data_IF_065168774340
#
_entry.id   IF_065168774340
#
_cell.length_a   1.000
_cell.length_b   1.000
_cell.length_c   1.000
_cell.angle_alpha   90.00
_cell.angle_beta   90.00
_cell.angle_gamma   90.00
#
_symmetry.space_group_name_H-M   'P 1'
#
loop_
_entity.id
_entity.type
_entity.pdbx_description
1 polymer ?
#
# COMPACT_ATOMS: atom_id res chain seq x y z
N UNK A 1 33.98 7.07 -13.89
CA UNK A 1 33.36 7.69 -12.98
C UNK A 1 32.86 8.96 -14.01
N UNK A 2 31.43 8.91 -14.38
CA UNK A 2 31.19 9.79 -15.17
C UNK A 2 29.97 10.49 -13.75
N UNK A 3 30.19 12.11 -13.28
CA UNK A 3 29.29 12.57 -12.45
C UNK A 3 28.83 13.03 -13.22
N UNK A 4 26.79 13.15 -12.88
CA UNK A 4 26.33 13.58 -14.23
C UNK A 4 25.97 14.75 -13.06
N UNK A 5 26.00 16.09 -13.28
CA UNK A 5 25.50 17.32 -12.83
C UNK A 5 24.17 17.38 -12.50
N UNK A 6 23.46 16.94 -11.46
CA UNK A 6 21.90 17.67 -11.19
C UNK A 6 21.62 18.98 -11.00
N UNK A 7 21.08 19.62 -12.05
CA UNK A 7 20.77 20.76 -12.31
C UNK A 7 19.46 20.84 -10.75
N UNK A 8 20.05 21.38 -9.82
CA UNK A 8 18.77 22.06 -8.57
C UNK A 8 18.18 23.44 -9.22
N UNK A 9 16.80 23.11 -9.13
CA UNK A 9 15.90 23.95 -9.40
C UNK A 9 14.89 24.07 -8.18
N UNK A 10 15.72 25.43 -7.11
CA UNK A 10 15.44 25.88 -6.16
C UNK A 10 14.52 27.37 -7.25
N UNK A 11 12.97 27.51 -7.07
CA UNK A 11 12.44 28.07 -6.77
C UNK A 11 11.87 28.98 -5.42
N UNK A 12 12.34 29.58 -5.00
CA UNK A 12 11.73 30.44 -3.84
C UNK A 12 11.56 32.15 -4.69
N UNK A 13 9.92 32.05 -4.89
CA UNK A 13 9.62 33.65 -5.05
C UNK A 13 8.37 33.63 -4.64
N UNK A 14 7.88 34.72 -3.64
CA UNK A 14 6.57 34.85 -3.72
C UNK A 14 6.26 36.15 -4.46
N UNK A 15 5.61 36.16 -5.39
CA UNK A 15 4.99 37.08 -6.26
C UNK A 15 3.74 36.39 -6.88
N UNK A 16 2.99 37.08 -7.09
CA UNK A 16 1.47 36.18 -7.64
C UNK A 16 1.95 35.79 -9.24
N UNK A 17 1.46 34.62 -9.38
CA UNK A 17 2.12 33.94 -10.66
C UNK A 17 0.09 33.91 -11.15
N UNK A 18 0.02 34.94 -12.50
CA UNK A 18 -1.12 34.47 -13.16
C UNK A 18 -1.15 33.42 -13.86
N UNK A 19 -2.30 32.49 -13.81
CA UNK A 19 -2.26 31.10 -14.74
C UNK A 19 -1.17 30.26 -14.30
N UNK A 20 -1.35 29.13 -13.14
CA UNK A 20 -0.36 27.95 -12.58
C UNK A 20 -0.90 26.94 -14.15
N UNK A 21 0.49 27.09 -14.63
CA UNK A 21 0.94 25.99 -15.53
C UNK A 21 1.25 24.88 -14.70
N UNK A 22 0.18 23.82 -15.08
CA UNK A 22 0.69 22.41 -14.52
C UNK A 22 2.12 22.21 -14.89
N UNK A 23 2.99 21.56 -14.12
CA UNK A 23 4.42 20.89 -14.10
C UNK A 23 4.02 19.77 -14.38
N UNK A 24 4.74 18.56 -15.28
CA UNK A 24 4.98 17.73 -15.61
C UNK A 24 6.57 17.36 -15.01
N UNK A 25 6.27 16.39 -13.71
CA UNK A 25 7.80 16.23 -13.34
C UNK A 25 8.15 14.86 -13.91
N UNK A 26 9.33 14.85 -14.90
CA UNK A 26 9.65 13.48 -15.33
C UNK A 26 11.11 13.20 -15.36
N UNK A 27 11.16 12.23 -14.53
CA UNK A 27 12.68 11.46 -14.24
C UNK A 27 12.92 9.94 -14.82
N UNK A 28 14.06 10.45 -15.52
CA UNK A 28 14.81 9.04 -16.46
C UNK A 28 15.66 7.98 -15.93
N UNK A 29 15.87 7.24 -15.62
CA UNK A 29 17.46 6.68 -14.79
C UNK A 29 17.71 7.37 -13.85
N UNK A 30 19.16 7.54 -13.34
CA UNK A 30 19.73 8.19 -12.48
C UNK A 30 19.45 7.36 -10.98
N UNK A 31 19.96 8.69 -9.58
CA UNK A 31 19.93 7.71 -8.74
C UNK A 31 18.97 9.11 -7.82
N UNK A 32 18.15 8.55 -6.74
CA UNK A 32 17.49 9.85 -5.98
C UNK A 32 17.90 8.78 -4.31
N UNK A 33 18.82 9.64 -3.66
CA UNK A 33 19.89 8.97 -3.15
C UNK A 33 19.41 10.48 -1.62
N UNK A 34 18.59 11.27 -2.05
CA UNK A 34 17.88 12.40 -1.03
C UNK A 34 16.40 12.33 -0.71
N UNK A 35 16.28 12.64 0.27
CA UNK A 35 14.64 12.94 0.20
C UNK A 35 14.00 13.85 -0.72
N UNK A 36 12.77 13.38 -1.36
CA UNK A 36 12.05 14.53 -2.41
C UNK A 36 10.18 14.07 -1.36
N UNK A 37 10.39 15.88 -1.52
CA UNK A 37 8.51 15.70 -1.29
C UNK A 37 8.57 16.28 -2.72
N UNK A 38 7.41 16.12 -3.72
CA UNK A 38 6.75 16.28 -4.99
C UNK A 38 5.07 16.97 -4.47
N UNK A 39 5.11 18.19 -5.01
CA UNK A 39 3.76 18.69 -4.58
C UNK A 39 3.36 19.63 -5.24
N UNK A 40 3.87 20.99 -5.42
CA UNK A 40 3.65 22.29 -5.52
C UNK A 40 3.68 22.03 -7.22
N UNK A 41 2.26 22.43 -7.82
CA UNK A 41 2.16 22.87 -8.86
C UNK A 41 2.42 21.56 -10.04
N UNK A 42 2.40 20.72 -10.03
CA UNK A 42 2.70 18.94 -10.17
C UNK A 42 1.45 18.26 -10.54
N UNK A 43 1.20 18.37 -11.47
CA UNK A 43 -0.42 17.45 -12.38
C UNK A 43 0.31 16.31 -12.25
N UNK A 44 1.53 15.48 -13.22
CA UNK A 44 1.95 14.36 -13.32
C UNK A 44 3.28 14.52 -12.88
N UNK A 45 3.55 13.36 -12.47
CA UNK A 45 4.86 12.53 -12.11
C UNK A 45 4.68 11.13 -12.91
N UNK A 46 5.99 11.67 -13.47
CA UNK A 46 6.67 10.43 -14.18
C UNK A 46 8.12 9.72 -13.88
N UNK A 47 8.16 8.51 -13.50
CA UNK A 47 9.44 7.93 -12.74
C UNK A 47 9.44 6.79 -13.98
N UNK A 48 10.74 6.71 -14.99
CA UNK A 48 10.97 5.70 -15.53
C UNK A 48 12.30 4.74 -15.16
N UNK A 49 12.81 3.40 -14.86
CA UNK A 49 13.94 3.55 -14.50
C UNK A 49 14.73 4.15 -13.39
N UNK A 50 14.29 4.37 -12.57
CA UNK A 50 15.06 5.60 -11.54
C UNK A 50 15.11 4.64 -9.87
N UNK A 51 16.68 5.01 -9.30
CA UNK A 51 16.95 4.05 -8.59
C UNK A 51 16.41 4.83 -6.91
N UNK A 52 15.93 4.71 -6.31
CA UNK A 52 15.98 5.36 -4.84
C UNK A 52 16.65 4.73 -3.82
N UNK A 53 17.59 5.10 -3.35
CA UNK A 53 18.73 4.35 -2.40
C UNK A 53 18.54 5.17 -0.90
N UNK A 54 19.68 5.22 -0.22
CA UNK A 54 20.01 5.93 1.11
C UNK A 54 19.04 5.66 2.49
N UNK A 55 17.91 4.69 2.21
CA UNK A 55 16.79 4.72 3.27
C UNK A 55 15.87 5.98 2.86
N UNK A 56 15.62 7.08 1.88
CA UNK A 56 15.07 7.89 1.64
C UNK A 56 13.54 8.03 1.58
N UNK A 57 13.03 9.23 1.82
CA UNK A 57 11.37 9.07 1.51
C UNK A 57 11.35 9.83 0.06
N UNK A 58 10.44 9.44 -0.72
CA UNK A 58 10.21 9.64 -2.01
C UNK A 58 8.43 9.85 -1.50
N UNK A 59 8.16 11.66 -1.70
CA UNK A 59 6.12 11.52 -0.99
C UNK A 59 6.06 12.06 -1.91
N UNK A 60 4.76 11.81 -2.24
CA UNK A 60 4.15 12.18 -3.56
C UNK A 60 2.95 12.67 -2.42
N UNK A 61 3.06 14.19 -2.44
CA UNK A 61 1.99 15.07 -1.73
C UNK A 61 0.49 15.56 -2.08
N UNK A 62 -0.30 14.38 -2.28
CA UNK A 62 -1.45 14.79 -2.81
C UNK A 62 -1.94 16.37 -2.95
N UNK A 63 -2.09 16.69 -1.72
CA UNK A 63 -3.00 17.76 -1.28
C UNK A 63 -1.96 18.91 -1.56
N UNK A 64 -0.93 18.87 -1.99
CA UNK A 64 0.07 20.16 -2.50
C UNK A 64 0.02 20.11 -3.89
N UNK A 65 -0.49 18.66 -4.50
CA UNK A 65 -0.36 18.72 -5.83
C UNK A 65 -0.92 19.90 -6.66
N UNK A 66 -1.31 20.25 -7.76
CA UNK A 66 -2.09 21.04 -8.50
C UNK A 66 -3.68 20.28 -8.42
N UNK A 67 -4.55 21.53 -9.06
CA UNK A 67 -5.71 21.53 -8.32
C UNK A 67 -6.02 20.45 -10.19
N UNK A 68 -6.77 19.25 -10.01
CA UNK A 68 -7.32 18.50 -11.13
C UNK A 68 -7.09 16.97 -10.80
N UNK A 69 -7.21 16.55 -12.11
CA UNK A 69 -7.02 15.18 -12.49
C UNK A 69 -5.38 14.84 -12.19
N UNK A 70 -4.61 14.05 -11.06
CA UNK A 70 -3.10 13.79 -10.75
C UNK A 70 -3.02 12.93 -11.26
N UNK A 71 -1.65 12.71 -11.75
CA UNK A 71 -1.07 11.01 -12.11
C UNK A 71 0.24 10.74 -11.35
N UNK A 72 0.64 10.01 -11.15
CA UNK A 72 1.70 9.58 -10.58
C UNK A 72 2.03 7.88 -11.51
N UNK A 73 3.45 7.97 -11.74
CA UNK A 73 3.71 7.01 -13.17
C UNK A 73 5.07 6.35 -12.29
N UNK A 74 5.43 5.54 -12.16
CA UNK A 74 6.68 4.41 -11.51
C UNK A 74 6.59 3.76 -12.35
N UNK A 75 7.54 3.34 -13.55
CA UNK A 75 7.91 2.15 -14.05
C UNK A 75 9.62 1.67 -14.10
N UNK A 76 9.40 0.26 -13.64
CA UNK A 76 10.67 -0.26 -13.78
C UNK A 76 11.54 0.28 -12.90
N UNK A 77 11.15 0.98 -11.56
CA UNK A 77 11.96 1.76 -10.91
C UNK A 77 12.62 0.86 -9.85
N UNK A 78 13.97 1.00 -9.24
CA UNK A 78 14.18 -0.01 -8.09
C UNK A 78 14.55 0.87 -7.08
N UNK A 79 14.07 0.27 -5.64
CA UNK A 79 14.19 0.77 -4.48
C UNK A 79 15.29 0.13 -3.22
N UNK A 80 16.18 0.48 -2.43
CA UNK A 80 16.95 -0.20 -2.06
C UNK A 80 17.37 0.89 -0.51
N UNK A 81 17.57 -0.05 0.39
CA UNK A 81 18.86 0.54 1.20
C UNK A 81 17.95 1.43 2.61
N UNK A 82 16.31 0.53 2.43
CA UNK A 82 15.36 1.36 3.20
C UNK A 82 13.95 2.15 2.51
N UNK A 83 14.53 2.62 1.13
CA UNK A 83 13.73 3.43 0.83
C UNK A 83 12.61 3.18 0.66
N UNK A 84 11.75 4.30 0.97
CA UNK A 84 10.14 4.53 0.91
C UNK A 84 9.39 5.08 0.19
N UNK A 85 8.31 4.79 -0.31
CA UNK A 85 7.72 5.64 -1.71
C UNK A 85 6.47 5.98 -0.81
N UNK A 86 5.90 7.45 -0.91
CA UNK A 86 4.65 7.85 0.07
C UNK A 86 3.88 8.15 -1.42
N UNK A 87 2.29 7.48 -1.19
CA UNK A 87 1.57 8.49 -1.62
C UNK A 87 0.54 8.99 -0.67
N UNK A 88 0.83 9.91 -0.30
CA UNK A 88 0.18 10.69 0.80
C UNK A 88 -1.01 11.61 0.27
N UNK A 89 -2.19 11.00 1.02
CA UNK A 89 -3.37 11.87 0.73
C UNK A 89 -4.09 13.35 1.87
N UNK A 90 -4.81 13.34 1.85
CA UNK A 90 -5.48 14.48 2.77
C UNK A 90 -5.59 13.96 4.37
N UNK A 91 -4.72 14.24 5.31
CA UNK A 91 -5.09 13.79 7.00
C UNK A 91 -6.35 14.13 7.11
N UNK A 92 -7.15 14.99 7.03
CA UNK A 92 -8.96 15.20 6.84
C UNK A 92 -9.95 14.64 6.02
N UNK A 93 -10.72 14.94 5.92
CA UNK A 93 -12.15 14.84 4.14
C UNK A 93 -11.35 14.32 3.33
N UNK A 94 -11.55 13.68 2.16
CA UNK A 94 -10.83 14.00 1.14
C UNK A 94 -11.46 14.69 0.50
N UNK A 95 -10.53 15.28 -0.94
CA UNK A 95 -11.18 16.08 -2.02
C UNK A 95 -11.85 15.12 -3.17
N UNK A 96 -13.08 16.09 -2.72
CA UNK A 96 -14.51 14.95 -3.96
C UNK A 96 -14.40 15.23 -5.09
N UNK A 97 -13.52 16.32 -5.65
CA UNK A 97 -13.88 17.23 -6.73
C UNK A 97 -12.22 17.27 -7.58
N UNK A 98 -11.65 15.93 -7.52
CA UNK A 98 -10.35 15.27 -8.10
C UNK A 98 -10.31 14.24 -7.57
N UNK A 99 -9.51 13.70 -8.66
CA UNK A 99 -8.79 12.19 -9.36
C UNK A 99 -7.80 11.96 -9.24
N UNK A 100 -7.35 10.76 -8.81
CA UNK A 100 -5.72 10.43 -8.40
C UNK A 100 -5.54 8.95 -9.62
N UNK A 101 -4.81 9.26 -10.80
CA UNK A 101 -4.22 7.24 -11.02
C UNK A 101 -3.13 7.51 -10.56
N UNK A 102 -2.57 6.26 -10.22
CA UNK A 102 -1.21 5.61 -9.47
C UNK A 102 -0.82 5.02 -10.58
N UNK A 103 -0.10 4.86 -11.06
CA UNK A 103 0.37 3.36 -11.76
C UNK A 103 1.90 3.10 -11.33
N UNK A 104 2.08 1.82 -10.86
CA UNK A 104 3.17 1.63 -10.23
C UNK A 104 3.19 0.33 -11.29
N UNK A 105 4.67 -0.39 -11.69
CA UNK A 105 4.64 -1.17 -12.61
C UNK A 105 6.44 -1.48 -12.92
N UNK A 106 6.96 -2.54 -12.20
CA UNK A 106 7.88 -3.10 -12.55
C UNK A 106 8.80 -2.86 -11.08
N UNK A 107 8.40 -2.36 -10.52
CA UNK A 107 8.85 -2.10 -8.82
C UNK A 107 9.75 -2.78 -8.04
N UNK A 108 10.79 -2.94 -8.26
CA UNK A 108 11.78 -3.51 -7.85
C UNK A 108 12.72 -3.05 -6.60
N UNK A 109 12.72 -4.16 -5.79
CA UNK A 109 13.73 -3.48 -4.45
C UNK A 109 13.82 -4.61 -3.70
N UNK A 110 15.05 -4.50 -2.64
CA UNK A 110 15.24 -4.89 -1.58
C UNK A 110 15.46 -3.63 -0.30
N UNK A 111 15.23 -4.14 0.60
CA UNK A 111 14.34 -2.97 1.73
C UNK A 111 13.69 -2.07 1.17
N UNK A 112 12.64 -2.37 0.82
CA UNK A 112 11.54 -0.80 -0.19
C UNK A 112 10.09 -1.21 0.58
N UNK A 113 9.64 0.35 0.62
CA UNK A 113 8.35 0.11 1.21
C UNK A 113 7.51 1.07 0.02
N UNK A 114 6.63 0.60 -0.47
CA UNK A 114 5.05 1.21 -1.01
C UNK A 114 4.27 1.55 -0.02
N UNK A 115 3.73 2.92 0.84
CA UNK A 115 3.05 3.07 1.43
C UNK A 115 1.81 4.39 0.81
N UNK A 116 0.40 3.81 1.31
CA UNK A 116 -0.19 5.00 1.03
C UNK A 116 -1.02 5.19 2.15
N UNK A 117 -0.94 6.38 2.29
CA UNK A 117 -1.36 7.00 3.78
C UNK A 117 -2.36 8.21 3.56
N UNK A 118 -2.96 8.56 4.56
CA UNK A 118 -4.49 9.36 5.01
C UNK A 118 -5.06 9.47 3.86
N UNK A 119 -6.37 10.03 3.29
CA UNK A 119 -7.56 9.94 2.68
C UNK A 119 -6.79 10.75 1.10
N UNK A 120 -6.98 9.52 0.07
CA UNK A 120 -6.79 9.56 -1.39
C UNK A 120 -7.85 10.11 -1.58
N UNK A 121 -7.81 11.28 -2.70
CA UNK A 121 -9.27 11.73 -3.37
C UNK A 121 -10.47 10.81 -3.92
N UNK A 122 -11.51 11.45 -3.81
CA UNK A 122 -12.34 10.46 -4.44
C UNK A 122 -12.16 9.97 -5.72
N UNK A 123 -12.76 9.14 -6.28
CA UNK A 123 -12.53 8.54 -7.71
C UNK A 123 -11.13 8.12 -7.98
N UNK A 124 -10.19 7.89 -6.81
CA UNK A 124 -8.73 7.25 -7.06
C UNK A 124 -8.65 6.08 -7.90
N UNK A 125 -7.58 5.79 -8.47
CA UNK A 125 -7.32 4.72 -9.39
C UNK A 125 -5.11 4.08 -8.90
N UNK A 126 -5.61 3.56 -8.43
CA UNK A 126 -4.09 2.58 -8.11
C UNK A 126 -3.87 1.34 -8.71
N UNK A 127 -3.08 1.06 -9.51
CA UNK A 127 -2.79 -0.33 -10.10
C UNK A 127 -1.11 -0.61 -9.77
N UNK A 128 -1.10 -1.40 -9.36
CA UNK A 128 0.35 -2.06 -8.67
C UNK A 128 0.39 -3.11 -9.31
N UNK A 129 1.46 -3.46 -10.23
CA UNK A 129 1.80 -4.87 -11.34
C UNK A 129 3.44 -5.19 -11.08
N UNK A 130 3.47 -6.33 -11.69
CA UNK A 130 4.36 -7.16 -11.98
C UNK A 130 5.81 -6.54 -11.51
N UNK A 131 5.56 -6.71 -10.36
CA UNK A 131 6.18 -5.49 -8.67
C UNK A 131 6.93 -6.96 -8.29
N UNK A 132 7.99 -6.54 -7.60
CA UNK A 132 8.67 -7.61 -6.55
C UNK A 132 9.23 -6.51 -5.23
N UNK A 133 8.81 -6.77 -4.31
CA UNK A 133 9.83 -5.85 -2.77
C UNK A 133 9.43 -6.58 -2.15
N UNK A 134 10.87 -6.07 -1.45
CA UNK A 134 11.18 -7.00 -0.58
C UNK A 134 11.37 -5.78 0.77
N UNK A 135 11.11 -6.47 1.93
CA UNK A 135 11.97 -5.82 3.43
C UNK A 135 12.45 -7.00 4.15
N UNK A 136 13.51 -7.23 3.67
CA UNK A 136 14.10 -8.44 4.91
C UNK A 136 14.42 -7.93 6.17
N UNK A 137 14.59 -6.40 6.45
CA UNK A 137 15.22 -6.10 7.53
C UNK A 137 14.02 -5.20 8.22
N UNK A 138 14.07 -3.94 9.60
CA UNK A 138 13.38 -3.11 9.78
C UNK A 138 12.96 -1.98 8.80
N UNK A 139 11.69 -1.42 8.59
CA UNK A 139 11.73 0.14 7.70
C UNK A 139 11.69 1.11 8.48
N UNK A 140 11.94 2.43 8.45
CA UNK A 140 11.95 3.57 9.20
C UNK A 140 10.60 4.57 8.70
N UNK A 141 9.38 4.41 8.87
CA UNK A 141 8.54 5.20 8.82
C UNK A 141 8.26 6.39 9.60
N UNK A 142 9.40 7.37 9.84
CA UNK A 142 10.11 8.35 10.41
C UNK A 142 8.97 9.26 9.90
N UNK A 143 7.85 9.53 8.41
CA UNK A 143 7.18 10.07 7.95
C UNK A 143 5.27 10.18 8.75
N UNK A 144 5.15 9.20 9.28
CA UNK A 144 3.80 8.69 9.83
C UNK A 144 3.89 8.80 11.18
N UNK A 145 3.31 9.68 12.07
CA UNK A 145 2.77 9.70 13.36
C UNK A 145 1.78 8.97 13.43
N UNK A 146 2.27 7.45 14.32
CA UNK A 146 1.48 6.53 15.46
C UNK A 146 2.32 4.93 14.17
N UNK A 147 2.60 4.83 13.29
CA UNK A 147 2.94 4.15 12.60
C UNK A 147 4.40 3.24 13.42
N UNK A 148 3.79 2.56 14.50
CA UNK A 148 4.85 2.40 15.17
C UNK A 148 4.58 0.62 14.82
N UNK A 149 3.17 0.37 14.61
CA UNK A 149 3.45 -0.89 14.74
C UNK A 149 3.88 -1.44 13.42
N UNK A 150 4.08 -0.79 12.36
CA UNK A 150 4.19 -1.79 11.22
C UNK A 150 5.88 -1.31 11.28
N UNK A 151 6.50 -2.41 11.31
CA UNK A 151 7.68 -3.01 11.39
C UNK A 151 8.67 -2.99 10.31
N UNK A 152 8.48 -3.60 9.46
CA UNK A 152 8.62 -4.13 7.94
C UNK A 152 7.52 -3.92 6.88
N UNK A 153 7.14 -3.78 6.04
CA UNK A 153 6.11 -4.08 5.05
C UNK A 153 6.42 -3.55 3.60
N UNK A 154 6.49 -4.37 2.48
CA UNK A 154 6.28 -4.09 1.28
C UNK A 154 5.37 -2.86 0.93
N UNK A 155 4.41 -3.38 1.42
CA UNK A 155 2.58 -2.27 0.94
C UNK A 155 2.23 -2.09 2.18
N UNK A 156 2.12 -0.81 2.76
CA UNK A 156 1.47 -0.31 3.69
C UNK A 156 0.42 0.79 3.55
N UNK A 157 -0.95 0.19 3.55
CA UNK A 157 -2.26 1.19 4.11
C UNK A 157 -2.65 1.68 5.53
N UNK A 158 -2.38 2.61 5.26
CA UNK A 158 -2.19 3.92 6.64
C UNK A 158 -3.03 4.84 6.88
N UNK A 159 -4.46 4.74 7.39
CA UNK A 159 -5.33 5.97 8.20
C UNK A 159 -5.81 6.26 7.04
N UNK A 160 -6.19 5.52 6.10
CA UNK A 160 -6.68 5.55 4.92
C UNK A 160 -8.24 5.37 5.02
N UNK A 161 -9.40 6.42 4.20
CA UNK A 161 -10.60 6.26 3.82
C UNK A 161 -10.48 6.77 2.17
N UNK A 162 -11.23 5.09 1.79
CA UNK A 162 -11.13 4.95 0.57
C UNK A 162 -12.47 5.22 0.30
N UNK A 163 -12.41 6.64 -0.74
CA UNK A 163 -13.99 6.86 -1.41
C UNK A 163 -14.89 6.61 -2.83
N UNK A 164 -14.84 5.82 -3.07
CA UNK A 164 -14.73 5.35 -4.45
C UNK A 164 -13.74 5.33 -5.43
N UNK A 165 -12.80 4.19 -4.43
CA UNK A 165 -11.17 4.16 -5.27
C UNK A 165 -11.09 2.65 -5.51
N UNK A 166 -10.40 2.62 -6.86
CA UNK A 166 -9.98 1.04 -6.72
C UNK A 166 -8.51 1.23 -6.82
N UNK A 167 -8.27 -0.23 -5.72
CA UNK A 167 -6.63 -0.26 -5.70
C UNK A 167 -6.44 -1.77 -6.04
N UNK A 168 -5.70 -1.45 -7.14
CA UNK A 168 -5.54 -3.06 -7.54
C UNK A 168 -3.76 -3.48 -7.51
N UNK A 169 -3.56 -4.96 -7.24
CA UNK A 169 -2.43 -5.20 -6.82
C UNK A 169 -2.56 -6.54 -7.43
N UNK A 170 -1.31 -6.72 -8.40
CA UNK A 170 -1.45 -7.95 -9.77
C UNK A 170 -0.18 -8.56 -10.48
N UNK A 171 -0.02 -9.77 -9.91
CA UNK A 171 1.38 -10.31 -10.87
C UNK A 171 2.80 -9.93 -9.65
N UNK A 172 2.31 -9.74 -8.58
CA UNK A 172 3.01 -8.80 -7.62
C UNK A 172 3.76 -9.70 -6.76
N UNK A 173 4.90 -9.84 -6.42
CA UNK A 173 5.77 -10.37 -4.69
C UNK A 173 5.95 -9.70 -3.58
N UNK A 174 5.37 -9.48 -2.82
CA UNK A 174 5.63 -8.73 -1.21
C UNK A 174 6.12 -10.18 -0.63
N UNK A 175 7.45 -9.69 0.01
CA UNK A 175 8.16 -10.51 1.17
C UNK A 175 8.56 -9.45 2.20
N UNK A 176 8.23 -9.85 3.51
CA UNK A 176 9.03 -9.88 4.55
C UNK A 176 9.53 -10.64 5.17
N UNK A 177 11.20 -10.32 5.64
CA UNK A 177 11.60 -11.56 6.52
C UNK A 177 12.00 -11.17 7.82
N UNK A 178 11.49 -9.93 7.99
CA UNK A 178 12.14 -9.09 9.66
C UNK A 178 11.26 -9.91 10.73
N UNK A 179 11.78 -9.66 12.15
CA UNK A 179 10.73 -10.23 12.70
C UNK A 179 9.80 -9.21 13.05
N UNK A 180 8.52 -9.62 13.52
CA UNK A 180 6.48 -9.16 13.07
C UNK A 180 6.35 -8.45 12.12
N UNK A 181 7.33 -8.67 10.89
CA UNK A 181 7.06 -8.21 9.85
C UNK A 181 5.77 -8.38 8.94
N UNK A 182 5.29 -8.23 8.20
CA UNK A 182 4.26 -8.45 7.21
C UNK A 182 4.37 -7.84 5.76
N UNK A 183 3.91 -8.64 4.89
CA UNK A 183 3.94 -8.86 3.38
C UNK A 183 3.20 -7.11 2.71
N UNK A 184 1.94 -7.36 3.65
CA UNK A 184 1.22 -6.44 3.46
C UNK A 184 0.40 -5.69 4.93
N UNK A 185 0.89 -4.15 4.71
CA UNK A 185 0.35 -3.95 6.68
C UNK A 185 -0.52 -3.12 6.11
N UNK A 186 -1.78 -2.68 7.34
CA UNK A 186 -2.94 -2.16 7.31
C UNK A 186 -3.43 -1.87 8.52
N UNK A 187 -3.25 -0.55 9.10
CA UNK A 187 -3.59 -0.15 10.16
C UNK A 187 -4.02 1.37 10.33
N UNK A 188 -3.66 2.16 11.38
CA UNK A 188 -4.42 4.00 11.36
C UNK A 188 -5.79 4.19 11.18
N UNK A 189 -6.88 2.93 11.15
CA UNK A 189 -7.67 2.54 10.74
C UNK A 189 -8.27 3.09 8.92
N UNK A 190 -8.72 2.23 8.36
CA UNK A 190 -8.85 2.02 7.17
C UNK A 190 -10.24 1.61 6.84
N UNK A 191 -10.86 2.38 6.01
CA UNK A 191 -11.83 2.19 5.31
C UNK A 191 -12.25 2.72 3.92
N UNK A 192 -13.00 1.32 3.69
CA UNK A 192 -13.55 1.71 2.02
C UNK A 192 -14.88 2.06 2.41
N UNK A 193 -15.33 2.97 1.31
CA UNK A 193 -16.66 3.34 0.91
C UNK A 193 -16.61 3.52 -0.63
N UNK A 194 -18.15 2.70 -1.01
CA UNK A 194 -17.89 2.23 -2.41
C UNK A 194 -16.70 2.32 -3.02
N UNK A 195 -15.93 1.20 -2.83
CA UNK A 195 -14.50 1.34 -2.78
C UNK A 195 -14.17 -0.32 -3.66
N UNK A 196 -12.65 -0.60 -4.25
CA UNK A 196 -12.89 -2.15 -4.35
C UNK A 196 -11.04 -2.18 -3.95
N UNK A 197 -11.11 -3.02 -3.17
CA UNK A 197 -9.49 -3.16 -2.92
C UNK A 197 -8.68 -5.12 -3.20
N UNK A 198 -8.33 -4.61 -4.44
CA UNK A 198 -8.21 -6.57 -5.34
C UNK A 198 -6.44 -6.48 -4.98
N UNK A 199 -6.01 -7.76 -4.81
CA UNK A 199 -5.11 -8.72 -4.35
C UNK A 199 -4.94 -9.91 -5.54
N UNK A 200 -4.39 -9.84 -6.79
CA UNK A 200 -5.05 -10.68 -7.72
C UNK A 200 -3.61 -11.19 -8.38
N UNK A 201 -3.22 -12.71 -8.02
CA UNK A 201 -2.23 -13.21 -8.69
C UNK A 201 -0.97 -12.30 -8.00
N UNK A 202 -1.00 -12.56 -6.58
CA UNK A 202 0.02 -12.03 -5.78
C UNK A 202 0.54 -13.21 -4.86
N UNK A 203 2.12 -13.16 -4.30
CA UNK A 203 2.61 -13.79 -3.50
C UNK A 203 2.45 -12.69 -2.45
N UNK A 204 2.44 -13.21 -1.18
CA UNK A 204 2.45 -13.23 0.19
C UNK A 204 2.90 -13.79 0.75
N UNK A 205 4.50 -13.54 1.21
CA UNK A 205 5.51 -14.07 1.98
C UNK A 205 5.96 -13.43 3.10
N UNK A 206 6.07 -14.03 4.75
CA UNK A 206 6.53 -13.62 5.78
C UNK A 206 6.98 -14.24 6.33
N UNK A 207 8.53 -14.83 6.64
CA UNK A 207 9.41 -15.36 6.85
C UNK A 207 9.96 -14.83 8.42
N UNK A 208 9.98 -13.73 8.76
CA UNK A 208 10.28 -13.14 9.99
C UNK A 208 9.61 -14.12 11.98
N UNK A 209 10.09 -15.52 11.71
CA UNK A 209 9.23 -16.07 12.46
C UNK A 209 7.56 -16.19 13.18
N UNK A 210 7.56 -16.53 14.24
CA UNK A 210 6.34 -16.96 14.95
C UNK A 210 5.01 -15.58 15.27
N UNK A 211 5.40 -14.49 14.62
CA UNK A 211 5.01 -13.24 14.74
C UNK A 211 5.02 -12.44 13.70
N UNK A 212 5.62 -13.18 12.51
CA UNK A 212 5.08 -12.61 11.52
C UNK A 212 3.67 -12.87 10.30
N UNK A 213 3.29 -12.36 9.41
CA UNK A 213 2.14 -12.43 9.03
C UNK A 213 2.12 -11.80 7.57
N UNK A 214 1.78 -12.98 6.64
CA UNK A 214 1.36 -12.10 5.66
C UNK A 214 0.91 -11.16 4.92
N UNK A 215 -0.53 -11.02 5.62
CA UNK A 215 -1.13 -9.69 5.87
C UNK A 215 -1.53 -9.71 7.32
N UNK A 216 -1.58 -8.29 7.74
CA UNK A 216 -1.62 -7.93 8.90
C UNK A 216 -2.52 -6.67 9.02
N UNK A 217 -3.93 -6.30 9.72
CA UNK A 217 -3.82 -5.27 10.28
C UNK A 217 -3.98 -5.47 11.47
N UNK A 218 -3.58 -3.76 11.85
CA UNK A 218 -3.35 -3.82 13.59
C UNK A 218 -4.20 -4.11 14.36
N UNK A 219 -3.82 -4.79 15.50
CA UNK A 219 -4.80 -5.28 16.39
C UNK A 219 -5.86 -3.89 16.84
N UNK A 220 -5.05 -2.67 17.24
CA UNK A 220 -5.52 -1.12 17.78
C UNK A 220 -6.64 -0.54 16.45
N UNK A 221 -6.27 -1.02 15.33
CA UNK A 221 -6.99 -0.75 13.96
C UNK A 221 -8.67 -1.46 13.75
N UNK A 222 -9.16 0.08 13.19
CA UNK A 222 -10.58 -1.13 12.49
C UNK A 222 -10.47 -0.77 11.05
N UNK A 223 -10.93 -1.90 10.36
CA UNK A 223 -11.06 -2.39 8.98
C UNK A 223 -12.34 -2.71 8.59
N UNK A 224 -12.79 -1.40 8.04
CA UNK A 224 -14.62 -1.25 7.50
C UNK A 224 -14.21 -1.56 6.25
N UNK A 225 -15.63 -2.44 5.13
CA UNK A 225 -15.97 -1.54 4.05
C UNK A 225 -17.67 -1.85 4.56
N UNK A 226 -17.83 -0.49 3.27
CA UNK A 226 -19.16 0.02 3.35
C UNK A 226 -20.12 0.45 1.66
N UNK A 227 -21.18 0.07 1.70
CA UNK A 227 -21.82 0.75 0.58
C UNK A 227 -21.27 0.09 -0.85
N UNK A 228 -21.16 -1.24 -0.91
CA UNK A 228 -20.72 -2.24 -2.02
C UNK A 228 -19.42 -1.74 -1.92
N UNK A 229 -18.85 -1.45 -0.67
CA UNK A 229 -17.20 -2.00 -0.92
C UNK A 229 -17.00 -3.73 -1.24
N UNK A 230 -15.83 -3.72 -1.80
CA UNK A 230 -15.17 -5.36 -2.17
C UNK A 230 -13.63 -5.03 -1.51
N UNK A 231 -13.18 -6.06 -0.87
CA UNK A 231 -11.81 -6.46 -0.68
C UNK A 231 -11.73 -7.58 -1.02
N UNK A 232 -10.66 -8.02 -2.09
CA UNK A 232 -10.42 -9.55 -2.31
C UNK A 232 -9.43 -9.44 -2.73
N UNK A 233 -8.98 -11.11 -2.27
CA UNK A 233 -8.02 -11.45 -2.45
C UNK A 233 -8.00 -13.08 -3.36
N UNK A 234 -7.34 -12.56 -4.59
CA UNK A 234 -7.79 -14.01 -5.26
C UNK A 234 -6.14 -14.61 -5.97
N UNK A 235 -6.59 -16.00 -6.03
CA UNK A 235 -5.30 -16.58 -7.00
C UNK A 235 -3.80 -16.27 -5.97
N UNK A 236 -3.74 -15.94 -4.75
CA UNK A 236 -2.82 -15.44 -3.94
C UNK A 236 -2.01 -17.02 -3.56
N UNK A 237 -0.80 -16.80 -3.46
CA UNK A 237 0.12 -17.69 -3.02
C UNK A 237 0.41 -17.33 -1.27
N UNK A 238 0.36 -17.85 0.05
CA UNK A 238 0.91 -17.05 1.03
C UNK A 238 1.67 -18.25 1.61
N UNK A 239 3.08 -17.82 2.16
CA UNK A 239 4.08 -18.17 2.78
C UNK A 239 4.09 -17.78 4.26
N UNK A 240 4.26 -18.17 4.99
CA UNK A 240 4.34 -17.75 6.20
C UNK A 240 4.76 -17.93 7.22
N UNK A 241 5.58 -18.00 8.36
CA UNK A 241 5.70 -18.67 9.41
C UNK A 241 5.31 -18.09 10.83
N UNK A 242 4.46 -17.44 10.55
CA UNK A 242 3.49 -17.00 11.77
C UNK A 242 1.84 -17.35 11.52
N UNK A 243 1.25 -16.21 11.19
CA UNK A 243 -0.23 -15.80 10.53
C UNK A 243 -0.32 -15.69 9.11
N UNK A 244 -1.25 -16.34 8.70
CA UNK A 244 -1.37 -16.21 7.10
C UNK A 244 -2.00 -14.65 6.69
N UNK A 245 -3.60 -14.69 6.92
CA UNK A 245 -4.34 -13.21 7.09
C UNK A 245 -5.01 -12.55 7.99
N UNK A 246 -4.45 -12.07 8.92
CA UNK A 246 -5.21 -11.47 9.83
C UNK A 246 -5.65 -10.17 9.85
N UNK A 247 -7.01 -10.29 9.90
CA UNK A 247 -7.67 -8.66 9.77
C UNK A 247 -7.93 -8.42 10.95
N UNK A 248 -7.48 -8.25 11.98
CA UNK A 248 -7.58 -7.89 13.06
C UNK A 248 -8.79 -7.93 14.02
N UNK A 249 -8.70 -7.04 14.54
CA UNK A 249 -10.07 -7.76 15.97
C UNK A 249 -11.41 -6.75 15.84
N UNK A 250 -11.39 -5.83 15.17
CA UNK A 250 -11.98 -4.93 14.73
C UNK A 250 -12.71 -4.75 12.93
N UNK A 251 -12.47 -5.79 12.68
CA UNK A 251 -14.06 -5.77 11.23
C UNK A 251 -14.89 -5.31 10.89
N UNK A 252 -15.88 -4.62 10.84
CA UNK A 252 -16.84 -4.00 9.55
C UNK A 252 -17.60 -4.14 8.23
N UNK A 253 -18.01 -5.11 8.33
CA UNK A 253 -19.05 -5.41 6.85
C UNK A 253 -20.42 -4.85 6.56
N UNK A 254 -20.69 -3.78 6.00
CA UNK A 254 -22.27 -3.44 6.05
C UNK A 254 -22.35 -3.30 4.51
N UNK A 255 -23.25 -3.66 3.68
CA UNK A 255 -23.50 -4.13 2.15
C UNK A 255 -21.93 -3.94 1.23
N UNK A 256 -21.53 -4.93 1.90
CA UNK A 256 -20.11 -5.28 1.40
C UNK A 256 -19.76 -6.29 1.36
N UNK A 257 -18.36 -6.84 0.73
CA UNK A 257 -17.91 -8.25 0.49
C UNK A 257 -16.54 -8.31 0.84
N UNK A 258 -16.16 -8.95 1.70
CA UNK A 258 -14.77 -9.37 1.74
C UNK A 258 -14.56 -10.83 1.44
N UNK A 259 -13.93 -10.52 0.08
CA UNK A 259 -13.57 -12.41 -0.27
C UNK A 259 -12.15 -12.90 -0.57
N UNK A 260 -11.94 -14.00 -0.51
CA UNK A 260 -10.65 -14.93 -0.48
C UNK A 260 -11.10 -16.17 -1.76
N UNK A 261 -10.34 -15.85 -2.86
CA UNK A 261 -10.87 -16.75 -3.81
C UNK A 261 -9.87 -17.11 -4.16
N UNK A 262 -9.60 -18.87 -4.32
CA UNK A 262 -8.20 -19.47 -4.94
C UNK A 262 -6.99 -18.76 -3.70
N UNK A 263 -6.79 -18.80 -2.90
CA UNK A 263 -6.29 -18.39 -1.67
C UNK A 263 -5.66 -20.01 -1.09
N UNK A 264 -4.19 -20.06 -1.84
CA UNK A 264 -3.24 -21.64 -0.77
C UNK A 264 -1.96 -20.58 -0.69
N UNK A 265 -1.92 -21.39 0.60
CA UNK A 265 -0.13 -21.47 1.38
C UNK A 265 -0.04 -21.98 2.36
N UNK A 266 0.62 -21.82 3.04
CA UNK A 266 1.33 -22.47 4.46
C UNK A 266 1.54 -21.70 5.48
N UNK A 267 0.76 -21.13 6.55
CA UNK A 267 1.07 -20.51 7.98
C UNK A 267 1.20 -21.53 9.09
N UNK A 268 2.24 -21.32 9.38
CA UNK A 268 2.39 -21.60 10.98
C UNK A 268 0.65 -21.47 11.82
N UNK A 269 0.61 -20.88 11.89
CA UNK A 269 -1.47 -21.03 12.57
C UNK A 269 -2.26 -20.75 11.73
N UNK A 270 -2.98 -19.63 11.31
CA UNK A 270 -4.25 -19.83 10.43
C UNK A 270 -4.23 -19.33 9.02
N UNK A 271 -4.41 -19.09 8.16
CA UNK A 271 -4.13 -19.16 6.82
C UNK A 271 -5.27 -17.45 6.53
N UNK A 272 -6.67 -17.79 7.49
CA UNK A 272 -7.66 -16.63 7.53
C UNK A 272 -7.60 -16.32 9.08
N UNK A 273 -7.43 -15.71 9.42
CA UNK A 273 -7.85 -14.96 10.85
C UNK A 273 -8.61 -14.01 10.98
N UNK A 274 -9.64 -13.67 11.78
CA UNK A 274 -10.40 -12.37 12.54
C UNK A 274 -10.97 -12.61 13.59
N UNK A 275 -10.23 -11.73 14.49
CA UNK A 275 -10.10 -12.28 16.13
C UNK A 275 -11.12 -11.02 16.35
N UNK A 276 -12.28 -10.42 15.48
CA UNK A 276 -13.51 -9.81 16.18
C UNK A 276 -14.09 -8.78 15.02
N UNK A 277 -14.90 -8.40 15.43
CA UNK A 277 -15.86 -7.75 14.35
C UNK A 277 -17.33 -8.09 14.10
N UNK A 278 -18.12 -6.91 13.28
CA UNK A 278 -19.52 -7.32 13.24
C UNK A 278 -19.71 -7.25 11.31
N UNK A 279 -20.99 -8.24 11.26
CA UNK A 279 -21.07 -8.23 9.79
C UNK A 279 -22.72 -8.43 9.90
N UNK A 280 -22.78 -6.27 9.42
CA UNK A 280 -24.10 -5.91 9.09
C UNK A 280 -24.80 -6.41 7.93
N UNK A 281 -26.18 -5.69 7.94
CA UNK A 281 -27.03 -6.33 6.77
C UNK A 281 -26.94 -5.84 5.60
N UNK A 282 -26.04 -6.95 4.86
CA UNK A 282 -25.75 -6.99 3.42
C UNK A 282 -24.10 -7.61 3.30
N UNK A 283 -24.04 -7.43 4.22
CA UNK A 283 -22.37 -7.61 5.04
C UNK A 283 -22.22 -9.47 4.18
N UNK A 284 -21.52 -9.65 3.97
CA UNK A 284 -20.75 -11.09 3.89
C UNK A 284 -18.77 -11.34 3.47
N UNK A 285 -18.84 -12.39 3.75
CA UNK A 285 -17.37 -12.58 3.75
C UNK A 285 -17.29 -14.64 3.05
N UNK A 286 -16.59 -14.57 2.22
CA UNK A 286 -16.62 -15.39 0.81
C UNK A 286 -15.31 -16.10 1.05
N UNK A 287 -15.51 -17.02 1.38
CA UNK A 287 -14.05 -18.22 1.33
C UNK A 287 -14.50 -19.48 0.26
N UNK A 288 -13.56 -19.25 -1.03
CA UNK A 288 -13.86 -20.34 -1.86
C UNK A 288 -12.19 -20.70 -2.72
N UNK A 289 -12.02 -22.06 -3.05
CA UNK A 289 -11.13 -22.44 -2.75
C UNK A 289 -9.93 -22.23 -2.20
N UNK A 290 -10.15 -21.92 -0.64
CA UNK A 290 -9.35 -21.55 0.13
C UNK A 290 -8.57 -22.83 0.62
N UNK A 291 -7.03 -23.29 0.55
CA UNK A 291 -6.42 -24.37 0.92
C UNK A 291 -5.12 -23.76 1.84
N UNK A 292 -5.14 -24.55 2.82
CA UNK A 292 -3.71 -24.86 3.88
C UNK A 292 -3.30 -26.20 4.01
N UNK A 293 -1.87 -25.39 3.56
CA UNK A 293 -1.04 -26.65 3.38
C UNK A 293 0.21 -26.80 4.94
N UNK A 294 0.30 -28.26 4.90
CA UNK A 294 1.51 -28.04 6.31
C UNK A 294 0.78 -28.77 7.53
N UNK A 295 1.35 -29.30 8.51
CA UNK A 295 0.88 -30.15 9.54
C UNK A 295 0.17 -29.28 11.28
N UNK A 296 0.06 -28.01 10.64
CA UNK A 296 -0.68 -27.29 11.57
C UNK A 296 -1.53 -26.62 10.82
N UNK A 297 -2.03 -26.69 9.63
CA UNK A 297 -2.76 -25.49 9.19
C UNK A 297 -4.07 -25.62 9.33
N UNK A 298 -5.30 -24.72 9.63
CA UNK A 298 -6.40 -24.81 9.88
C UNK A 298 -6.68 -23.60 8.69
N UNK A 299 -7.74 -23.85 7.60
CA UNK A 299 -8.19 -22.76 6.72
C UNK A 299 -8.26 -21.15 7.60
N UNK A 300 -9.67 -21.36 8.26
CA UNK A 300 -10.26 -20.10 8.80
C UNK A 300 -10.63 -20.21 10.51
N UNK A 301 -10.56 -19.02 10.88
CA UNK A 301 -11.19 -18.32 11.94
C UNK A 301 -11.93 -17.12 12.11
N UNK A 302 -12.83 -17.06 12.63
CA UNK A 302 -13.57 -15.81 12.24
C UNK A 302 -14.48 -15.95 13.98
N UNK A 303 -13.90 -14.81 14.67
CA UNK A 303 -14.52 -14.84 16.12
C UNK A 303 -15.56 -13.61 15.62
N UNK A 304 -16.61 -13.01 16.54
CA UNK A 304 -17.79 -11.71 15.99
C UNK A 304 -17.79 -11.43 17.52
#
# INVERSE_FOLDING_TARGET
>A
RVALLVVLALVAAAAWVPAAHAVVLRLRGGTVDRAITVGRAVETVLMDGVSVTNGVAVVFDVPAMLLGALRIELRNCVCDGGAQIYVRGYSGEPARDRSLEVSVSGLSGSYCSLVFVHNLPAHTNVSVRDSTIVTPGPMRYSQLSGLADAVASPLVLYATSLLRTQLHVSNTVLRSSQVGGSAVYVGGDVELLSSAVVLDGVLLEASGGPTASAMRVASSSSFSLRSHSVFSVTNVSVVSSGGGLVLGERLALSDSVLRFVGVEGSAASLLVRCDGGTVAAGGWLELRDVWAGGDASSVASLSG
#
